data_IF_689051536494
#
_entry.id   IF_689051536494
#
_cell.length_a   1.000
_cell.length_b   1.000
_cell.length_c   1.000
_cell.angle_alpha   90.00
_cell.angle_beta   90.00
_cell.angle_gamma   90.00
#
_symmetry.space_group_name_H-M   'P 1'
#
loop_
_entity.id
_entity.type
_entity.pdbx_description
1 polymer ?
#
# COMPACT_ATOMS: atom_id res chain seq x y z
N UNK A 1 7.49 -6.31 40.83
CA UNK A 1 8.39 -4.85 40.15
C UNK A 1 7.63 -3.59 39.32
N UNK A 2 7.03 -2.67 39.49
CA UNK A 2 6.35 -2.00 38.58
C UNK A 2 6.58 -1.78 37.46
N UNK A 3 5.64 -2.27 36.21
CA UNK A 3 6.37 -2.24 35.10
C UNK A 3 6.68 -1.02 34.75
N UNK A 4 7.70 -0.47 34.04
CA UNK A 4 8.27 0.49 33.58
C UNK A 4 7.63 1.21 32.18
N UNK A 5 7.09 2.20 32.28
CA UNK A 5 6.19 3.18 31.09
C UNK A 5 7.11 3.78 30.77
N UNK A 6 7.49 3.52 29.30
CA UNK A 6 8.20 4.54 28.67
C UNK A 6 7.66 5.57 27.24
N UNK A 7 8.21 6.41 26.88
CA UNK A 7 7.50 6.95 25.31
C UNK A 7 8.61 6.37 24.14
N UNK A 8 7.79 6.22 23.01
CA UNK A 8 8.50 5.86 21.89
C UNK A 8 8.19 6.99 20.71
N UNK A 9 9.26 7.70 19.90
CA UNK A 9 8.56 8.18 18.59
C UNK A 9 7.81 7.29 17.78
N UNK A 10 7.32 7.61 16.49
CA UNK A 10 6.57 7.25 15.34
C UNK A 10 7.50 6.38 15.03
N UNK A 11 8.95 6.86 14.49
CA UNK A 11 9.61 6.37 13.59
C UNK A 11 10.04 4.94 14.06
N UNK A 12 10.72 4.82 15.91
CA UNK A 12 10.73 4.19 16.69
C UNK A 12 9.82 2.68 16.30
N UNK A 13 9.18 3.00 16.79
CA UNK A 13 7.17 2.56 16.25
C UNK A 13 7.17 1.78 14.82
N UNK A 14 7.34 2.90 13.82
CA UNK A 14 7.73 1.88 13.11
C UNK A 14 8.62 1.05 12.27
N UNK A 15 9.92 1.04 12.70
CA UNK A 15 10.81 0.15 13.11
C UNK A 15 10.37 -1.50 13.85
N UNK A 16 9.88 -0.58 14.61
CA UNK A 16 8.81 -2.63 15.88
C UNK A 16 7.89 -3.00 15.27
N UNK A 17 7.02 -2.19 14.24
CA UNK A 17 5.63 -2.64 13.72
C UNK A 17 5.99 -4.03 12.97
N UNK A 18 6.31 -4.31 12.33
CA UNK A 18 6.80 -5.57 11.61
C UNK A 18 6.91 -6.68 12.40
N UNK A 19 7.33 -6.67 14.00
CA UNK A 19 7.52 -7.42 15.14
C UNK A 19 5.57 -8.33 15.28
N UNK A 20 5.77 -9.83 15.21
CA UNK A 20 4.34 -10.13 15.62
C UNK A 20 4.14 -9.75 17.42
N UNK A 21 5.12 -10.04 17.72
CA UNK A 21 4.76 -9.61 19.46
C UNK A 21 4.61 -8.50 19.77
N UNK A 22 4.24 -7.13 19.21
CA UNK A 22 3.82 -5.88 19.47
C UNK A 22 2.66 -6.37 19.41
N UNK A 23 1.91 -5.29 20.07
CA UNK A 23 0.20 -4.74 19.97
C UNK A 23 0.53 -3.05 19.83
N UNK A 24 -0.43 -2.40 19.24
CA UNK A 24 -0.85 -1.18 18.71
C UNK A 24 -2.27 -0.86 19.62
N UNK A 25 -2.07 -0.32 21.26
CA UNK A 25 -3.69 0.13 21.08
C UNK A 25 -4.25 1.22 21.44
N UNK A 26 -4.97 2.02 20.45
CA UNK A 26 -5.60 2.88 19.96
C UNK A 26 -6.67 3.14 20.89
N UNK A 27 -6.66 4.27 22.07
CA UNK A 27 -7.67 4.58 23.11
C UNK A 27 -8.62 5.88 22.97
N UNK A 28 -8.40 6.45 21.43
CA UNK A 28 -9.52 7.43 20.90
C UNK A 28 -11.01 6.49 21.19
N UNK A 29 -12.15 7.46 21.22
CA UNK A 29 -13.37 7.53 21.43
C UNK A 29 -13.61 7.48 19.85
N UNK A 30 -14.69 8.45 19.61
CA UNK A 30 -15.34 8.06 18.36
C UNK A 30 -14.65 9.00 17.02
N UNK A 31 -14.00 9.68 17.60
CA UNK A 31 -13.02 10.46 16.48
C UNK A 31 -11.94 9.32 15.41
N UNK A 32 -11.70 7.92 16.11
CA UNK A 32 -10.99 7.26 15.24
C UNK A 32 -11.72 6.96 13.92
N UNK A 33 -13.21 7.20 13.91
CA UNK A 33 -13.50 6.33 12.40
C UNK A 33 -13.54 7.16 11.50
N UNK A 34 -13.26 9.13 12.00
CA UNK A 34 -13.40 9.68 10.86
C UNK A 34 -11.75 10.10 10.54
N UNK A 35 -11.20 10.00 11.59
CA UNK A 35 -9.40 10.51 10.89
C UNK A 35 -8.61 9.10 10.71
N UNK A 36 -9.52 8.00 10.88
CA UNK A 36 -8.29 6.36 10.46
C UNK A 36 -7.43 6.44 11.59
N UNK A 37 -6.97 5.67 11.37
CA UNK A 37 -6.01 4.22 12.36
C UNK A 37 -4.55 3.99 12.05
N UNK A 38 -4.05 3.52 13.16
CA UNK A 38 -2.92 3.04 12.58
C UNK A 38 -2.88 1.48 12.07
N UNK A 39 -2.51 1.01 10.78
CA UNK A 39 -2.95 0.17 10.61
C UNK A 39 -2.86 -1.33 11.36
N UNK A 40 -3.39 -1.96 11.91
CA UNK A 40 -3.44 -3.55 12.88
C UNK A 40 -3.61 -2.98 14.16
N UNK A 41 -3.91 -1.84 14.45
CA UNK A 41 -4.28 -1.11 15.70
C UNK A 41 -5.53 -1.69 16.34
N UNK A 42 -5.65 -2.30 18.02
CA UNK A 42 -6.33 -2.54 18.86
C UNK A 42 -7.34 -1.23 18.77
N UNK A 43 -8.79 -1.77 19.12
CA UNK A 43 -9.66 -0.12 19.85
C UNK A 43 -10.06 -0.29 20.95
N UNK A 44 -9.67 0.41 22.02
CA UNK A 44 -10.16 0.46 23.61
C UNK A 44 -10.44 1.65 23.71
N UNK A 45 -11.10 2.05 23.56
CA UNK A 45 -11.45 3.65 23.93
C UNK A 45 -11.60 4.03 25.37
N UNK A 46 -10.69 4.95 25.48
CA UNK A 46 -10.85 5.17 26.74
C UNK A 46 -12.03 5.57 28.02
N UNK A 47 -13.78 6.41 27.43
CA UNK A 47 -14.42 6.42 27.53
C UNK A 47 -15.14 4.72 28.98
N UNK A 48 -15.07 3.66 28.12
CA UNK A 48 -15.12 2.49 28.40
C UNK A 48 -14.23 1.49 28.83
N UNK A 49 -12.83 2.03 28.79
CA UNK A 49 -11.62 1.38 28.84
C UNK A 49 -11.20 0.17 29.68
N UNK A 50 -12.19 0.97 31.19
CA UNK A 50 -12.05 -0.12 32.56
C UNK A 50 -13.36 -1.48 32.54
N UNK A 51 -14.17 -1.61 31.48
CA UNK A 51 -15.12 -2.34 31.36
C UNK A 51 -14.19 -3.34 30.39
N UNK A 52 -13.57 -3.04 29.39
CA UNK A 52 -13.19 -3.84 28.66
C UNK A 52 -11.56 -3.88 28.51
N UNK A 53 -11.11 -4.16 30.05
CA UNK A 53 -9.65 -4.06 30.08
C UNK A 53 -9.09 -5.17 30.74
N UNK A 54 -10.44 -6.30 30.94
CA UNK A 54 -9.97 -8.20 30.79
C UNK A 54 -10.02 -8.81 29.28
N UNK A 55 -10.63 -7.93 28.22
CA UNK A 55 -11.06 -8.28 26.78
C UNK A 55 -9.60 -8.01 26.64
N UNK A 56 -9.48 -7.01 26.50
CA UNK A 56 -7.69 -6.37 26.03
C UNK A 56 -6.73 -7.35 26.93
N UNK A 57 -6.64 -7.83 27.91
CA UNK A 57 -5.89 -8.55 28.68
C UNK A 57 -5.70 -9.79 27.61
N UNK A 58 -7.14 -10.58 27.21
CA UNK A 58 -7.04 -11.50 26.20
C UNK A 58 -6.61 -11.52 25.19
N UNK A 59 -6.92 -10.59 24.60
CA UNK A 59 -6.39 -9.91 23.29
C UNK A 59 -4.40 -9.84 23.14
N UNK A 60 -4.28 -9.26 24.03
CA UNK A 60 -2.62 -9.09 23.89
C UNK A 60 -2.03 -10.58 24.55
N UNK A 61 -2.73 -11.59 24.70
CA UNK A 61 -1.68 -12.78 25.38
C UNK A 61 -0.94 -13.15 24.29
N UNK A 62 -0.21 -13.42 24.95
CA UNK A 62 1.38 -13.80 23.44
C UNK A 62 2.17 -12.73 23.61
N UNK A 63 1.54 -11.43 23.98
CA UNK A 63 2.54 -10.11 23.02
C UNK A 63 3.72 -9.38 23.95
N UNK A 64 4.37 -9.43 24.15
CA UNK A 64 5.24 -8.86 25.04
C UNK A 64 5.63 -7.51 25.24
N UNK A 65 5.28 -6.41 23.97
CA UNK A 65 5.54 -5.23 24.02
C UNK A 65 4.14 -4.47 23.59
N UNK A 66 3.65 -3.74 24.10
CA UNK A 66 2.35 -2.43 24.17
C UNK A 66 2.99 -1.41 23.97
N UNK A 67 1.71 -0.91 22.86
CA UNK A 67 2.15 0.56 22.73
C UNK A 67 0.65 1.08 22.56
N UNK A 68 0.89 2.06 23.85
CA UNK A 68 -0.86 3.15 23.66
C UNK A 68 -0.91 4.20 23.39
N UNK A 69 -1.55 5.04 22.54
CA UNK A 69 -2.14 6.36 21.86
C UNK A 69 -3.39 6.54 22.23
N UNK A 70 -3.40 8.47 22.20
CA UNK A 70 -4.58 8.48 21.59
C UNK A 70 -4.48 9.83 20.45
N UNK A 71 -5.23 10.27 20.71
CA UNK A 71 -5.08 11.75 19.83
C UNK A 71 -3.14 12.21 19.60
N UNK A 72 -3.04 12.80 20.90
CA UNK A 72 -2.11 13.70 21.15
C UNK A 72 -1.17 12.71 22.21
N UNK A 73 -1.33 11.69 22.54
CA UNK A 73 -0.89 10.85 23.95
C UNK A 73 -0.41 11.97 25.30
N UNK A 74 -1.56 12.66 25.80
CA UNK A 74 -0.89 13.60 26.65
C UNK A 74 -2.12 13.32 27.98
N UNK A 75 -2.95 12.51 27.77
CA UNK A 75 -3.98 12.60 28.80
C UNK A 75 -4.64 11.16 28.74
N UNK A 76 -5.38 10.39 27.66
CA UNK A 76 -6.11 9.62 27.67
C UNK A 76 -5.34 7.87 27.63
N UNK A 77 -3.89 8.13 26.60
CA UNK A 77 -2.22 7.40 26.37
C UNK A 77 -1.76 7.00 27.50
N UNK A 78 -1.49 7.96 28.21
CA UNK A 78 -0.84 7.59 29.47
C UNK A 78 -1.84 7.09 30.44
N UNK A 79 -2.73 7.44 30.90
CA UNK A 79 -4.19 7.29 31.69
C UNK A 79 -4.21 5.54 31.50
N UNK A 80 -5.02 5.28 30.22
CA UNK A 80 -5.18 4.39 29.81
C UNK A 80 -3.92 3.36 30.10
N UNK A 81 -2.46 3.12 29.58
CA UNK A 81 -1.61 2.77 30.01
C UNK A 81 -0.93 2.05 31.76
N UNK A 82 -1.40 3.10 32.57
CA UNK A 82 -1.39 3.22 33.41
C UNK A 82 -2.21 2.27 34.50
N UNK A 83 -3.23 2.38 33.97
CA UNK A 83 -4.54 1.64 34.30
C UNK A 83 -4.33 -0.04 34.25
N UNK A 84 -3.89 -0.44 32.89
CA UNK A 84 -3.62 -1.48 32.30
C UNK A 84 -2.33 -2.27 33.30
N UNK A 85 -1.01 -1.29 33.56
CA UNK A 85 -0.42 -1.54 33.90
C UNK A 85 -0.80 -2.38 36.10
N UNK A 86 -1.45 -1.35 36.19
CA UNK A 86 -2.03 -1.56 37.85
C UNK A 86 -2.88 -2.82 37.88
N UNK A 87 -3.57 -3.23 36.61
CA UNK A 87 -4.54 -4.70 36.79
C UNK A 87 -3.64 -5.49 36.27
N UNK A 88 -2.48 -5.28 35.78
CA UNK A 88 -1.51 -6.67 35.59
C UNK A 88 -1.13 -6.69 36.93
N UNK A 89 -0.56 -6.15 38.06
CA UNK A 89 -0.49 -5.95 39.19
C UNK A 89 -1.77 -6.67 40.26
N UNK A 90 -2.65 -6.39 39.73
CA UNK A 90 -3.84 -7.38 40.46
C UNK A 90 -4.06 -8.76 40.32
N UNK A 91 -4.15 -8.71 38.91
CA UNK A 91 -4.32 -10.25 38.45
C UNK A 91 -3.11 -11.40 38.95
N UNK A 92 -1.87 -10.46 38.99
CA UNK A 92 -0.59 -11.55 38.75
C UNK A 92 -0.21 -12.58 38.23
N UNK A 93 -0.91 -12.03 36.81
CA UNK A 93 -1.13 -12.94 35.84
C UNK A 93 0.32 -12.83 35.11
N UNK A 94 1.26 -13.46 35.12
CA UNK A 94 2.40 -13.67 34.23
C UNK A 94 2.08 -13.61 32.89
N UNK A 95 1.23 -12.17 31.97
CA UNK A 95 1.21 -12.15 30.64
C UNK A 95 2.35 -12.75 29.81
N UNK A 96 3.25 -12.85 29.89
CA UNK A 96 5.06 -12.86 29.41
C UNK A 96 4.79 -10.69 28.70
N UNK A 97 3.93 -10.25 28.95
CA UNK A 97 4.08 -8.32 29.23
C UNK A 97 5.74 -8.01 29.44
N UNK A 98 6.53 -7.66 28.84
CA UNK A 98 7.33 -6.75 29.48
C UNK A 98 7.64 -5.64 29.24
N UNK A 99 6.95 -4.71 28.01
CA UNK A 99 7.53 -3.41 28.00
C UNK A 99 5.70 -2.45 27.85
N UNK A 100 5.65 -2.03 28.41
CA UNK A 100 4.10 -0.80 27.85
C UNK A 100 5.42 0.46 27.67
N UNK A 101 4.91 0.64 26.52
CA UNK A 101 5.11 2.05 25.98
C UNK A 101 3.87 2.66 24.92
N UNK A 102 3.95 4.37 25.22
CA UNK A 102 3.12 5.46 24.73
C UNK A 102 3.87 6.14 23.64
N UNK A 103 3.05 5.97 22.51
CA UNK A 103 3.47 6.98 20.96
C UNK A 103 3.47 8.39 21.64
N UNK A 104 4.41 8.88 21.35
CA UNK A 104 4.84 10.14 20.95
C UNK A 104 4.22 10.88 20.44
N UNK A 105 3.22 11.82 20.73
CA UNK A 105 2.28 13.12 19.85
C UNK A 105 1.11 12.30 19.01
N UNK A 106 1.14 10.82 20.04
CA UNK A 106 -0.51 10.39 19.51
C UNK A 106 -0.63 10.07 18.13
N UNK A 107 -1.68 9.84 17.21
CA UNK A 107 -2.32 9.76 16.09
C UNK A 107 -2.10 10.85 15.17
N UNK A 108 -2.15 12.22 15.59
CA UNK A 108 -2.29 13.56 15.27
C UNK A 108 -0.25 13.27 14.44
N UNK A 109 1.04 13.23 15.68
CA UNK A 109 1.83 13.20 15.53
C UNK A 109 2.21 12.10 14.21
N UNK A 110 1.65 10.56 13.97
CA UNK A 110 1.94 9.88 13.50
C UNK A 110 1.13 10.64 12.21
N UNK A 111 -0.07 10.59 11.57
CA UNK A 111 -0.14 11.46 10.58
C UNK A 111 0.46 12.76 10.25
N UNK A 112 0.85 13.50 10.55
CA UNK A 112 1.53 14.44 10.36
C UNK A 112 2.68 14.42 9.84
N UNK A 113 3.56 13.26 10.32
CA UNK A 113 4.76 12.78 9.94
C UNK A 113 4.75 11.60 8.26
N UNK A 114 3.74 11.65 7.98
CA UNK A 114 3.23 11.86 6.82
C UNK A 114 2.94 9.74 6.45
N UNK A 115 2.78 9.07 8.10
CA UNK A 115 2.66 7.54 7.89
C UNK A 115 1.65 7.10 7.85
N UNK A 116 1.68 5.88 7.25
CA UNK A 116 0.49 5.04 6.28
C UNK A 116 -0.60 4.88 7.41
N UNK A 117 -1.51 5.54 7.27
CA UNK A 117 -2.92 5.50 7.76
C UNK A 117 -3.91 4.56 7.21
N UNK A 118 -4.80 4.11 8.03
CA UNK A 118 -5.83 2.93 7.28
C UNK A 118 -7.06 3.73 7.85
N UNK A 119 -8.29 3.45 6.79
CA UNK A 119 -9.61 3.68 7.04
C UNK A 119 -10.61 2.40 7.29
N UNK A 120 -9.99 1.26 7.93
CA UNK A 120 -11.14 0.19 7.46
C UNK A 120 -11.84 0.21 8.96
N UNK A 121 -13.38 0.10 8.66
CA UNK A 121 -14.23 -0.37 9.52
C UNK A 121 -14.56 -1.89 10.27
N UNK A 122 -13.24 -2.66 9.77
CA UNK A 122 -13.25 -4.08 10.42
C UNK A 122 -12.60 -3.88 12.21
N UNK A 123 -12.78 -4.64 12.67
CA UNK A 123 -12.21 -4.57 13.85
C UNK A 123 -12.03 -5.98 14.27
N UNK A 124 -10.76 -7.04 14.68
CA UNK A 124 -9.76 -6.23 14.18
C UNK A 124 -9.17 -5.68 13.08
N UNK A 125 -8.63 -4.59 12.92
CA UNK A 125 -8.30 -3.90 12.26
C UNK A 125 -7.08 -5.09 11.25
N UNK A 126 -6.74 -5.55 9.95
CA UNK A 126 -6.16 -6.60 9.65
C UNK A 126 -4.73 -6.76 9.16
N UNK A 127 -4.47 -4.88 9.31
CA UNK A 127 -3.27 -4.17 9.17
C UNK A 127 -3.02 -4.86 7.55
N UNK A 128 -2.40 -3.90 6.56
CA UNK A 128 -1.97 -3.77 4.78
C UNK A 128 -1.01 -5.10 5.11
N UNK A 129 -1.36 -6.46 4.76
CA UNK A 129 -0.73 -7.46 4.72
C UNK A 129 0.74 -7.08 3.31
N UNK A 130 1.27 -6.94 3.76
CA UNK A 130 2.36 -6.15 2.63
C UNK A 130 2.15 -5.42 1.60
N UNK A 131 2.83 -4.26 1.13
CA UNK A 131 2.84 -3.53 -0.15
C UNK A 131 3.62 -5.56 -1.00
N UNK A 132 2.22 -5.95 -1.48
CA UNK A 132 2.51 -6.91 -2.44
C UNK A 132 2.53 -5.39 -3.77
N UNK A 133 4.25 -5.47 -3.46
CA UNK A 133 4.63 -4.58 -5.25
C UNK A 133 3.66 -5.40 -6.62
N UNK A 134 2.85 -5.07 -6.83
CA UNK A 134 2.00 -5.87 -7.66
C UNK A 134 3.19 -6.75 -8.81
N UNK A 135 3.18 -8.18 -8.08
CA UNK A 135 3.90 -9.08 -8.94
C UNK A 135 3.73 -8.75 -10.43
N UNK A 136 2.67 -8.14 -11.11
CA UNK A 136 2.19 -8.17 -12.35
C UNK A 136 2.86 -6.58 -12.66
N UNK A 137 3.53 -6.02 -11.82
CA UNK A 137 4.67 -4.59 -12.30
C UNK A 137 5.70 -4.90 -12.22
N UNK A 138 6.12 -6.42 -11.63
CA UNK A 138 7.48 -6.43 -11.59
C UNK A 138 7.78 -7.58 -12.65
N UNK A 139 6.71 -8.14 -12.78
CA UNK A 139 6.69 -9.47 -14.24
C UNK A 139 7.15 -8.42 -15.54
N UNK A 140 7.21 -7.26 -16.23
CA UNK A 140 7.20 -6.50 -17.40
C UNK A 140 8.52 -5.98 -16.92
N UNK A 141 9.44 -5.76 -15.86
CA UNK A 141 10.65 -5.74 -15.58
C UNK A 141 11.45 -6.56 -15.92
N UNK A 142 11.43 -7.77 -15.32
CA UNK A 142 12.14 -8.92 -15.43
C UNK A 142 11.75 -9.94 -16.49
N UNK A 143 10.53 -10.14 -17.28
CA UNK A 143 10.50 -10.82 -18.27
C UNK A 143 11.23 -10.07 -19.84
N UNK A 144 11.14 -9.21 -19.94
CA UNK A 144 11.30 -8.09 -21.06
C UNK A 144 12.82 -8.04 -21.42
N UNK A 145 13.67 -8.16 -20.07
CA UNK A 145 15.44 -8.13 -20.64
C UNK A 145 15.58 -10.09 -20.86
N UNK A 146 14.57 -10.97 -19.73
CA UNK A 146 14.71 -12.03 -20.15
C UNK A 146 14.18 -13.01 -21.74
N UNK A 147 13.46 -12.68 -22.26
CA UNK A 147 12.70 -12.52 -23.75
C UNK A 147 13.65 -12.18 -24.51
N UNK A 148 14.26 -11.18 -24.58
CA UNK A 148 15.39 -10.51 -25.63
C UNK A 148 16.74 -11.36 -25.35
N UNK A 149 16.98 -11.63 -23.99
CA UNK A 149 18.64 -12.21 -23.61
C UNK A 149 18.59 -13.40 -23.91
N UNK A 150 16.94 -14.48 -23.78
CA UNK A 150 17.05 -16.00 -23.88
C UNK A 150 17.65 -16.07 -25.74
N UNK A 151 16.92 -15.21 -26.42
CA UNK A 151 17.83 -16.19 -28.42
C UNK A 151 19.18 -15.63 -28.26
N UNK A 152 20.26 -15.03 -27.59
CA UNK A 152 21.08 -14.23 -27.42
C UNK A 152 22.26 -15.41 -26.87
N UNK A 153 21.58 -16.03 -25.93
CA UNK A 153 21.91 -17.09 -25.28
C UNK A 153 22.04 -18.32 -25.54
N UNK A 154 20.82 -18.51 -26.51
CA UNK A 154 20.76 -19.95 -27.45
C UNK A 154 21.48 -20.20 -28.42
N UNK A 155 21.99 -18.95 -29.74
CA UNK A 155 22.32 -18.44 -30.19
C UNK A 155 24.11 -19.04 -29.63
N UNK A 156 24.71 -18.74 -28.74
CA UNK A 156 25.94 -18.43 -28.47
C UNK A 156 26.39 -20.33 -27.72
N UNK A 157 25.09 -20.82 -27.35
CA UNK A 157 25.08 -22.44 -26.84
C UNK A 157 25.50 -23.29 -28.24
N UNK A 158 24.24 -22.93 -29.01
CA UNK A 158 24.01 -23.42 -30.07
C UNK A 158 25.67 -23.28 -31.17
N UNK A 159 26.49 -22.11 -30.96
CA UNK A 159 27.25 -22.14 -31.61
C UNK A 159 28.54 -22.85 -31.28
N UNK A 160 28.72 -23.00 -29.81
CA UNK A 160 29.69 -23.96 -29.50
C UNK A 160 29.46 -25.63 -29.22
N UNK A 161 28.19 -25.81 -29.45
CA UNK A 161 27.77 -27.13 -29.59
C UNK A 161 28.21 -27.38 -31.23
N UNK A 162 27.59 -26.75 -31.96
CA UNK A 162 27.51 -27.00 -33.10
C UNK A 162 29.28 -27.12 -33.41
N UNK A 163 30.33 -26.22 -33.21
CA UNK A 163 31.38 -26.03 -33.41
C UNK A 163 32.47 -26.97 -32.52
N UNK A 164 31.92 -27.90 -31.70
CA UNK A 164 32.75 -29.00 -30.96
C UNK A 164 32.14 -30.46 -31.98
N UNK A 165 31.09 -30.45 -32.80
CA UNK A 165 30.57 -31.30 -33.47
C UNK A 165 30.89 -31.44 -35.10
N UNK A 166 31.83 -30.10 -35.50
CA UNK A 166 32.51 -29.80 -36.77
C UNK A 166 31.42 -28.76 -37.70
N UNK A 167 30.14 -28.57 -37.29
CA UNK A 167 29.33 -27.91 -38.16
C UNK A 167 29.22 -26.06 -38.09
N UNK A 168 28.86 -25.71 -39.13
CA UNK A 168 28.81 -24.37 -39.30
C UNK A 168 27.66 -23.95 -38.77
N UNK A 169 26.97 -23.67 -37.07
CA UNK A 169 25.63 -22.99 -36.87
C UNK A 169 25.60 -21.52 -37.95
N UNK A 170 24.03 -21.72 -38.48
CA UNK A 170 23.97 -21.11 -39.47
C UNK A 170 22.39 -20.40 -38.82
N UNK A 171 22.58 -19.01 -38.64
CA UNK A 171 21.58 -18.36 -37.12
C UNK A 171 20.30 -18.29 -38.36
N UNK A 172 18.94 -18.88 -38.09
CA UNK A 172 17.71 -18.67 -38.79
C UNK A 172 17.53 -16.74 -38.89
N UNK A 173 17.09 -16.11 -39.83
CA UNK A 173 16.37 -15.43 -39.99
C UNK A 173 15.37 -15.30 -39.66
N UNK A 174 15.19 -13.60 -38.78
CA UNK A 174 14.05 -13.91 -38.22
C UNK A 174 13.00 -13.29 -38.74
N UNK A 175 11.73 -14.27 -38.74
CA UNK A 175 10.54 -14.21 -39.61
C UNK A 175 10.37 -12.85 -39.51
N UNK A 176 9.66 -11.67 -40.46
CA UNK A 176 9.89 -10.58 -40.78
C UNK A 176 8.13 -10.16 -40.41
N UNK A 177 8.29 -9.42 -39.66
CA UNK A 177 6.67 -9.24 -39.01
C UNK A 177 5.82 -9.35 -40.35
N UNK A 178 4.79 -10.16 -40.05
CA UNK A 178 3.42 -9.95 -40.80
C UNK A 178 2.80 -9.20 -41.32
N UNK A 179 3.09 -8.38 -42.43
CA UNK A 179 2.14 -7.51 -42.53
C UNK A 179 0.83 -7.93 -42.93
N UNK A 180 -0.40 -6.78 -41.83
CA UNK A 180 -1.64 -7.72 -41.93
C UNK A 180 -2.62 -6.93 -43.00
N UNK A 181 -2.29 -6.45 -44.08
CA UNK A 181 -2.94 -5.70 -45.03
C UNK A 181 -2.05 -6.20 -46.57
N UNK A 182 -3.03 -7.16 -47.13
CA UNK A 182 -2.49 -7.70 -48.81
C UNK A 182 -3.04 -6.47 -48.79
N UNK A 183 -2.22 -5.75 -49.97
CA UNK A 183 -2.73 -4.53 -50.95
C UNK A 183 -3.53 -5.66 -52.43
N UNK A 184 -4.92 -4.82 -51.91
CA UNK A 184 -5.35 -4.99 -53.15
C UNK A 184 -4.99 -4.64 -54.58
N UNK A 185 -4.76 -4.96 -55.55
CA UNK A 185 -4.01 -4.65 -57.02
C UNK A 185 -5.31 -3.72 -57.62
N UNK A 186 -5.06 -2.39 -57.86
CA UNK A 186 -5.45 -1.33 -58.59
C UNK A 186 -5.61 -1.89 -59.82
N UNK A 187 -6.80 -2.07 -60.33
CA UNK A 187 -7.63 -1.27 -61.89
C UNK A 187 -6.81 0.05 -62.02
N UNK A 188 -5.91 0.09 -63.20
CA UNK A 188 -5.86 1.70 -63.42
C UNK A 188 -6.66 2.00 -64.50
N UNK A 189 -7.61 3.24 -64.33
CA UNK A 189 -8.07 3.85 -65.72
C UNK A 189 -8.10 5.34 -65.16
N UNK A 190 -7.24 5.86 -65.83
CA UNK A 190 -6.85 7.20 -66.11
C UNK A 190 -7.56 8.18 -66.86
N UNK A 191 -7.61 9.42 -66.43
CA UNK A 191 -8.14 10.81 -66.84
C UNK A 191 -8.88 12.00 -66.02
N UNK A 192 -8.26 12.99 -65.69
CA UNK A 192 -7.53 14.19 -66.15
C UNK A 192 -7.90 15.38 -64.98
N UNK A 193 -7.38 15.88 -64.29
CA UNK A 193 -7.01 17.53 -63.75
C UNK A 193 -8.48 18.59 -63.70
N UNK A 194 -8.99 19.16 -62.45
CA UNK A 194 -8.26 20.26 -62.79
C UNK A 194 -8.09 20.73 -60.57
N UNK A 195 -7.36 21.62 -60.85
CA UNK A 195 -7.38 22.51 -59.54
C UNK A 195 -8.04 23.32 -58.81
N UNK A 196 -8.40 23.61 -57.84
CA UNK A 196 -8.67 25.00 -56.63
C UNK A 196 -9.20 25.91 -56.83
N UNK A 197 -9.89 26.97 -56.13
CA UNK A 197 -10.13 27.18 -54.89
C UNK A 197 -11.13 27.73 -53.99
N UNK A 198 -11.73 27.73 -52.51
CA UNK A 198 -12.27 28.36 -52.52
C UNK A 198 -13.20 28.60 -51.14
N UNK A 199 -13.00 29.46 -50.14
CA UNK A 199 -13.87 29.64 -48.80
C UNK A 199 -14.66 30.88 -49.33
N UNK A 200 -15.35 31.78 -48.43
CA UNK A 200 -15.87 31.68 -46.85
C UNK A 200 -17.54 31.89 -46.74
N UNK A 201 -17.84 31.47 -45.45
CA UNK A 201 -18.45 32.03 -44.30
C UNK A 201 -19.87 31.89 -44.18
N UNK A 202 -20.19 32.01 -43.04
CA UNK A 202 -20.17 32.94 -41.85
C UNK A 202 -21.08 32.74 -41.14
N UNK A 203 -20.59 32.89 -39.44
CA UNK A 203 -21.43 32.85 -38.65
C UNK A 203 -22.58 33.75 -38.05
N UNK A 204 -23.68 34.26 -37.37
CA UNK A 204 -23.26 34.51 -35.65
C UNK A 204 -24.65 33.92 -34.52
N UNK A 205 -23.86 33.70 -33.45
CA UNK A 205 -24.64 33.58 -32.49
C UNK A 205 -26.17 34.45 -31.69
N UNK A 206 -26.72 34.13 -31.04
CA UNK A 206 -26.67 34.19 -29.38
C UNK A 206 -27.24 33.55 -28.51
N UNK A 207 -27.16 34.14 -26.94
CA UNK A 207 -27.68 33.99 -25.61
C UNK A 207 -27.85 32.96 -25.11
N UNK A 208 -28.03 32.17 -23.72
CA UNK A 208 -27.59 32.63 -22.63
C UNK A 208 -28.69 32.43 -21.40
N UNK A 209 -28.18 31.88 -20.56
CA UNK A 209 -29.21 32.27 -19.16
C UNK A 209 -29.06 30.99 -17.89
N UNK A 210 -28.34 31.34 -16.78
CA UNK A 210 -28.12 30.81 -15.61
C UNK A 210 -29.34 30.39 -14.96
N UNK A 211 -29.57 29.80 -13.91
CA UNK A 211 -30.02 30.07 -12.53
C UNK A 211 -30.63 28.08 -12.97
N UNK A 212 -30.61 27.29 -11.48
CA UNK A 212 -30.91 28.08 -9.97
C UNK A 212 -30.59 26.98 -9.06
N UNK A 213 -30.37 27.18 -7.69
CA UNK A 213 -30.47 26.15 -6.71
C UNK A 213 -31.57 26.49 -5.62
N UNK A 214 -31.97 24.92 -5.63
CA UNK A 214 -33.26 24.71 -3.80
C UNK A 214 -33.55 23.45 -4.74
N UNK A 215 -33.86 22.47 -3.44
CA UNK A 215 -33.47 22.65 -2.19
C UNK A 215 -32.78 21.10 -1.58
#
# INVERSE_FOLDING_TARGET
MAKSISYITGSQLLSLKPRPNIAIIDVRDDERSCDGHIAGSLHYPSGNFYDKISNLAQDVKGKDTLVFHCALSQVRGPSCARKFANYLEEVKEETGIKDILILERGFNGWQSSGRPVCHCNSIPCKGLLAQLVCVACLLPLFLVPIVNLLPLLFDLIMGKIYQLFGWEYRKPERAPPACPIKPVAKKDTKVSEKAEPGQPDSAPEPVGAEGLKKD
#
